data_IF_761293293753
#
_entry.id   IF_761293293753
#
_cell.length_a   1.000
_cell.length_b   1.000
_cell.length_c   1.000
_cell.angle_alpha   90.00
_cell.angle_beta   90.00
_cell.angle_gamma   90.00
#
_symmetry.space_group_name_H-M   'P 1'
#
loop_
_entity.id
_entity.type
_entity.pdbx_description
1 polymer ?
#
# COMPACT_ATOMS: atom_id res chain seq x y z
N UNK A 1 23.72 -17.72 -13.14
CA UNK A 1 24.72 -17.91 -14.91
C UNK A 1 25.81 -17.57 -14.35
N UNK A 2 26.95 -17.60 -15.34
CA UNK A 2 28.40 -17.13 -15.21
C UNK A 2 28.41 -16.55 -16.83
N UNK A 3 29.12 -15.15 -16.91
CA UNK A 3 29.48 -14.92 -17.53
C UNK A 3 30.69 -14.96 -18.79
N UNK A 4 30.01 -15.33 -19.87
CA UNK A 4 31.01 -15.48 -21.37
C UNK A 4 31.22 -14.55 -21.87
N UNK A 5 32.59 -14.59 -22.32
CA UNK A 5 33.13 -13.90 -23.26
C UNK A 5 32.13 -13.75 -24.51
N UNK A 6 31.57 -12.40 -24.63
CA UNK A 6 31.46 -12.39 -26.26
C UNK A 6 31.55 -13.04 -27.58
N UNK A 7 30.89 -13.56 -28.14
CA UNK A 7 31.44 -14.59 -29.88
C UNK A 7 31.20 -12.89 -30.42
N UNK A 8 31.37 -13.73 -32.24
CA UNK A 8 31.39 -12.88 -33.59
C UNK A 8 30.09 -12.21 -33.63
N UNK A 9 28.94 -13.03 -32.96
CA UNK A 9 27.41 -12.85 -33.01
C UNK A 9 26.94 -11.98 -32.11
N UNK A 10 27.36 -11.95 -30.92
CA UNK A 10 27.09 -11.21 -29.78
C UNK A 10 27.56 -9.88 -29.89
N UNK A 11 28.74 -9.45 -30.43
CA UNK A 11 29.99 -8.40 -31.14
C UNK A 11 29.29 -7.33 -31.89
N UNK A 12 28.51 -8.21 -33.13
CA UNK A 12 27.80 -7.13 -34.41
C UNK A 12 26.07 -7.22 -33.87
N UNK A 13 25.92 -8.05 -33.03
CA UNK A 13 24.39 -7.64 -32.30
C UNK A 13 24.29 -6.41 -31.55
N UNK A 14 25.59 -6.44 -30.61
CA UNK A 14 25.35 -5.53 -29.51
C UNK A 14 26.35 -4.00 -30.35
N UNK A 15 26.96 -4.28 -31.32
CA UNK A 15 27.64 -2.71 -32.29
C UNK A 15 26.20 -2.39 -33.02
N UNK A 16 25.15 -3.13 -33.23
CA UNK A 16 24.03 -2.99 -34.16
C UNK A 16 22.91 -2.17 -33.29
N UNK A 17 22.56 -2.40 -31.89
CA UNK A 17 21.62 -2.29 -30.93
C UNK A 17 22.35 -0.60 -30.53
N UNK A 18 23.61 -0.76 -30.22
CA UNK A 18 23.93 0.33 -29.78
C UNK A 18 24.04 1.56 -30.64
N UNK A 19 23.85 1.25 -31.98
CA UNK A 19 23.76 2.27 -32.99
C UNK A 19 22.37 3.00 -33.14
N UNK A 20 21.49 2.10 -33.16
CA UNK A 20 19.88 2.81 -32.74
C UNK A 20 19.51 2.99 -30.86
N UNK A 21 20.08 3.44 -30.00
CA UNK A 21 19.89 3.05 -28.89
C UNK A 21 21.05 3.67 -28.26
N UNK A 22 21.92 4.52 -29.11
CA UNK A 22 23.08 5.59 -28.24
C UNK A 22 22.92 6.04 -26.80
N UNK A 23 23.80 5.86 -26.47
CA UNK A 23 23.70 6.41 -24.69
C UNK A 23 23.23 7.68 -24.20
N UNK A 24 23.41 8.34 -25.24
CA UNK A 24 22.98 10.40 -25.11
C UNK A 24 21.37 9.98 -25.49
N UNK A 25 20.50 8.60 -25.54
CA UNK A 25 19.05 8.96 -25.73
C UNK A 25 18.60 8.06 -24.65
N UNK A 26 19.04 7.29 -23.83
CA UNK A 26 18.73 6.55 -22.69
C UNK A 26 19.35 7.12 -21.25
N UNK A 27 18.70 6.83 -20.37
CA UNK A 27 19.00 7.05 -19.30
C UNK A 27 20.32 5.66 -18.55
N UNK A 28 20.23 4.64 -18.94
CA UNK A 28 21.43 3.54 -18.86
C UNK A 28 20.56 2.20 -19.85
N UNK A 29 21.93 2.31 -20.31
CA UNK A 29 22.16 0.87 -21.04
C UNK A 29 23.54 -0.25 -20.64
N UNK A 30 22.58 -1.11 -19.93
CA UNK A 30 23.59 -2.53 -19.40
C UNK A 30 23.73 -3.39 -20.46
N UNK A 31 24.82 -4.30 -20.70
CA UNK A 31 24.04 -5.47 -21.57
C UNK A 31 24.88 -6.68 -20.73
N UNK A 32 24.69 -8.43 -20.88
CA UNK A 32 25.71 -8.72 -20.44
C UNK A 32 25.22 -10.56 -21.06
N UNK A 33 26.22 -11.20 -21.57
CA UNK A 33 26.31 -12.40 -22.36
C UNK A 33 25.53 -13.31 -21.29
N UNK A 34 24.64 -14.42 -21.31
CA UNK A 34 24.31 -15.57 -20.61
C UNK A 34 24.60 -16.88 -21.30
N UNK A 35 24.89 -17.53 -20.86
CA UNK A 35 25.14 -19.20 -21.90
C UNK A 35 23.83 -19.75 -20.97
N UNK A 36 23.26 -20.89 -21.72
CA UNK A 36 21.96 -21.81 -21.55
C UNK A 36 22.49 -23.43 -21.17
N UNK A 37 22.47 -24.09 -20.93
CA UNK A 37 22.88 -25.59 -20.21
C UNK A 37 23.05 -26.43 -21.25
N UNK A 38 23.11 -25.94 -22.77
CA UNK A 38 23.64 -26.62 -23.96
C UNK A 38 24.47 -25.40 -24.66
N UNK A 39 25.14 -24.40 -23.89
CA UNK A 39 26.59 -23.60 -23.99
C UNK A 39 25.74 -22.61 -25.48
N UNK A 40 24.93 -22.20 -25.87
CA UNK A 40 24.39 -21.43 -26.19
C UNK A 40 24.63 -19.88 -25.54
N UNK A 41 24.90 -19.05 -26.32
CA UNK A 41 24.84 -17.78 -25.72
C UNK A 41 23.76 -16.41 -26.09
N UNK A 42 23.24 -16.32 -25.36
CA UNK A 42 22.23 -14.77 -25.54
C UNK A 42 22.87 -13.90 -24.52
N UNK A 43 22.58 -12.76 -25.68
CA UNK A 43 23.00 -11.33 -25.35
C UNK A 43 21.66 -11.00 -24.69
N UNK A 44 22.04 -10.12 -23.94
CA UNK A 44 20.72 -9.71 -23.17
C UNK A 44 20.97 -7.92 -22.99
N UNK A 45 20.11 -7.18 -23.67
CA UNK A 45 20.56 -5.90 -23.14
C UNK A 45 19.49 -5.44 -22.35
N UNK A 46 19.55 -4.59 -21.39
CA UNK A 46 18.93 -3.90 -20.35
C UNK A 46 18.65 -2.34 -20.49
N UNK A 47 17.65 -1.92 -20.99
CA UNK A 47 17.30 -0.31 -21.31
C UNK A 47 16.89 0.19 -20.43
N UNK A 48 17.39 1.14 -19.99
CA UNK A 48 16.58 2.40 -19.21
C UNK A 48 16.06 3.71 -19.67
N UNK A 49 15.19 3.79 -20.42
CA UNK A 49 14.79 5.23 -21.20
C UNK A 49 14.44 6.56 -20.15
N UNK A 50 14.42 7.81 -20.80
CA UNK A 50 14.05 8.63 -20.28
C UNK A 50 12.70 8.78 -20.15
N UNK A 51 12.64 9.23 -18.63
CA UNK A 51 11.16 9.09 -17.71
C UNK A 51 10.01 9.44 -18.33
N UNK A 52 10.23 10.36 -19.92
CA UNK A 52 9.07 10.55 -20.74
C UNK A 52 8.55 9.52 -21.66
N UNK A 53 9.66 8.36 -21.45
CA UNK A 53 9.24 7.32 -22.71
C UNK A 53 8.29 5.92 -21.54
N UNK A 54 8.35 6.51 -20.55
CA UNK A 54 8.11 5.11 -19.48
C UNK A 54 6.39 5.35 -19.71
N UNK A 55 5.60 3.62 -19.11
CA UNK A 55 4.33 3.81 -19.32
C UNK A 55 3.52 3.81 -20.54
N UNK A 56 4.29 3.80 -21.65
CA UNK A 56 3.89 4.03 -22.72
C UNK A 56 3.50 2.29 -23.17
N UNK A 57 2.68 1.59 -23.24
CA UNK A 57 2.45 0.15 -23.76
C UNK A 57 3.01 -0.27 -25.55
N UNK A 58 2.69 0.81 -26.27
CA UNK A 58 2.91 0.88 -28.05
C UNK A 58 4.20 1.69 -28.14
N UNK A 59 5.15 2.44 -27.12
CA UNK A 59 6.48 2.46 -27.11
C UNK A 59 7.50 1.84 -27.71
N UNK A 60 7.71 0.54 -27.31
CA UNK A 60 8.54 -0.29 -27.42
C UNK A 60 8.42 -1.50 -28.84
N UNK A 61 6.91 -1.49 -29.15
CA UNK A 61 6.63 -1.86 -30.99
C UNK A 61 6.83 -0.71 -31.66
N UNK A 62 6.94 0.73 -31.53
CA UNK A 62 7.39 1.27 -32.65
C UNK A 62 8.27 2.13 -32.43
N UNK A 63 9.58 1.77 -30.89
CA UNK A 63 10.58 1.81 -31.20
C UNK A 63 11.52 0.84 -31.78
N UNK A 64 11.16 -0.09 -31.73
CA UNK A 64 11.63 -1.18 -32.49
C UNK A 64 11.18 -1.10 -34.21
N UNK A 65 10.15 -0.84 -34.14
CA UNK A 65 9.78 -0.73 -35.97
C UNK A 65 10.74 0.40 -36.78
N UNK A 66 10.57 1.83 -35.70
CA UNK A 66 11.40 3.03 -36.43
C UNK A 66 13.12 2.55 -36.31
N UNK A 67 13.68 1.95 -35.38
CA UNK A 67 15.11 1.85 -35.29
C UNK A 67 15.67 0.58 -36.20
N UNK A 68 14.39 -0.42 -36.41
CA UNK A 68 15.22 -1.31 -37.90
C UNK A 68 14.33 -1.25 -39.10
N UNK A 69 13.49 -0.40 -39.01
CA UNK A 69 12.79 -0.16 -40.44
C UNK A 69 11.81 -1.70 -40.79
N UNK A 70 11.53 -2.29 -39.79
CA UNK A 70 11.12 -3.57 -40.19
C UNK A 70 9.92 -3.99 -39.12
N UNK A 71 8.82 -4.61 -39.71
CA UNK A 71 7.71 -4.97 -39.33
C UNK A 71 7.81 -5.25 -37.89
N UNK A 72 7.17 -5.14 -36.57
CA UNK A 72 7.31 -6.22 -35.23
C UNK A 72 6.20 -6.79 -35.17
N UNK A 73 6.45 -8.50 -34.97
CA UNK A 73 5.48 -9.30 -35.00
C UNK A 73 5.36 -9.53 -33.23
N UNK A 74 4.12 -9.86 -32.58
CA UNK A 74 4.16 -9.58 -31.48
C UNK A 74 4.03 -11.26 -31.44
N UNK A 75 4.87 -11.82 -30.14
CA UNK A 75 4.96 -13.42 -29.99
C UNK A 75 3.99 -13.97 -28.99
N UNK A 76 4.05 -13.15 -27.96
CA UNK A 76 3.76 -13.06 -26.92
C UNK A 76 2.97 -11.57 -26.05
N UNK A 77 2.24 -11.75 -25.12
CA UNK A 77 1.32 -10.76 -24.63
C UNK A 77 2.57 -9.58 -24.03
N UNK A 78 3.07 -8.60 -24.52
CA UNK A 78 4.14 -7.92 -24.52
C UNK A 78 5.36 -8.23 -24.84
N UNK A 79 5.42 -9.13 -25.59
CA UNK A 79 6.82 -9.56 -26.32
C UNK A 79 6.73 -9.70 -27.64
N UNK A 80 7.63 -8.72 -28.25
CA UNK A 80 8.19 -8.57 -29.62
C UNK A 80 9.12 -9.24 -30.34
N UNK A 81 9.01 -9.19 -31.63
CA UNK A 81 9.98 -10.09 -32.35
C UNK A 81 10.66 -8.87 -33.33
N UNK A 82 11.68 -8.72 -33.76
CA UNK A 82 11.64 -7.96 -35.33
C UNK A 82 12.74 -8.78 -35.85
N UNK A 83 12.63 -8.75 -36.74
CA UNK A 83 14.10 -9.52 -37.77
C UNK A 83 14.43 -8.09 -38.58
N UNK A 84 15.62 -8.00 -38.21
CA UNK A 84 16.26 -6.49 -39.20
C UNK A 84 17.31 -7.37 -40.13
N UNK A 85 17.70 -6.43 -41.17
CA UNK A 85 18.50 -6.52 -42.42
C UNK A 85 19.76 -7.20 -41.73
N UNK A 86 19.65 -8.45 -42.26
CA UNK A 86 21.02 -9.14 -42.23
C UNK A 86 20.59 -10.35 -41.56
N UNK A 87 19.42 -10.68 -41.23
CA UNK A 87 19.06 -12.11 -40.71
C UNK A 87 18.92 -11.95 -38.60
N UNK A 88 19.34 -10.89 -38.14
CA UNK A 88 19.35 -10.83 -36.97
C UNK A 88 18.01 -11.17 -36.26
N UNK A 89 17.81 -11.64 -35.05
CA UNK A 89 16.25 -11.72 -34.41
C UNK A 89 16.46 -11.20 -33.49
N UNK A 90 15.76 -10.53 -33.02
CA UNK A 90 15.81 -9.69 -31.93
C UNK A 90 14.31 -10.02 -31.38
N UNK A 91 14.68 -10.32 -29.59
CA UNK A 91 13.18 -10.10 -28.51
C UNK A 91 13.29 -9.72 -28.04
N UNK A 92 11.93 -8.47 -27.53
CA UNK A 92 12.13 -7.55 -26.99
C UNK A 92 11.08 -7.39 -25.98
N UNK A 93 11.27 -7.24 -24.98
CA UNK A 93 10.21 -7.02 -23.68
C UNK A 93 9.92 -5.92 -22.79
N UNK A 94 9.01 -5.52 -22.45
CA UNK A 94 9.06 -3.88 -21.49
C UNK A 94 8.96 -4.62 -20.05
N UNK A 95 10.05 -3.84 -19.18
CA UNK A 95 10.14 -4.21 -17.82
C UNK A 95 9.16 -2.96 -16.96
N UNK A 96 8.91 -2.13 -17.90
CA UNK A 96 8.33 -1.35 -17.38
C UNK A 96 8.70 -0.07 -16.71
N UNK A 97 9.66 0.07 -16.45
CA UNK A 97 10.75 1.12 -16.21
C UNK A 97 11.93 1.27 -16.80
N UNK A 98 11.93 0.51 -18.07
CA UNK A 98 12.20 0.25 -19.33
C UNK A 98 11.97 -0.93 -20.32
N UNK A 99 13.06 -1.58 -21.09
CA UNK A 99 12.93 -2.82 -21.77
C UNK A 99 14.16 -3.68 -21.70
N UNK A 100 13.68 -4.82 -22.27
CA UNK A 100 15.14 -5.76 -22.44
C UNK A 100 15.02 -6.26 -23.76
N UNK A 101 16.31 -6.09 -24.68
CA UNK A 101 16.52 -6.86 -26.12
C UNK A 101 17.26 -7.86 -25.55
N UNK A 102 16.90 -9.24 -26.64
CA UNK A 102 17.69 -10.35 -26.39
C UNK A 102 18.03 -10.48 -27.86
N UNK A 103 18.87 -11.18 -28.16
CA UNK A 103 19.39 -11.99 -29.23
C UNK A 103 20.36 -13.28 -28.64
N UNK A 104 20.50 -14.27 -30.06
CA UNK A 104 21.27 -15.03 -30.20
C UNK A 104 21.23 -16.22 -30.87
N UNK A 105 22.15 -16.66 -31.68
CA UNK A 105 22.68 -17.65 -32.85
C UNK A 105 21.48 -18.93 -33.00
N UNK A 106 20.92 -18.91 -31.85
CA UNK A 106 19.58 -19.56 -31.52
C UNK A 106 18.51 -18.81 -30.97
N UNK A 107 17.59 -18.65 -32.36
CA UNK A 107 16.26 -17.53 -31.50
C UNK A 107 15.87 -18.35 -30.53
N UNK A 108 15.03 -19.25 -30.33
CA UNK A 108 14.74 -19.87 -28.95
C UNK A 108 14.74 -19.73 -27.60
N UNK A 109 16.37 -19.50 -27.66
CA UNK A 109 16.99 -19.48 -26.70
C UNK A 109 16.72 -18.02 -26.20
N UNK A 110 17.06 -17.13 -26.67
CA UNK A 110 16.50 -15.58 -26.34
C UNK A 110 14.96 -15.30 -26.49
N UNK A 111 14.21 -16.17 -27.23
CA UNK A 111 13.31 -15.87 -26.69
C UNK A 111 12.93 -16.62 -25.10
N UNK A 112 13.38 -17.97 -24.76
CA UNK A 112 13.10 -18.36 -23.72
C UNK A 112 13.71 -17.93 -22.59
N UNK A 113 14.98 -17.20 -22.56
CA UNK A 113 15.33 -16.45 -21.84
C UNK A 113 14.57 -15.37 -21.65
N UNK A 114 13.66 -14.70 -22.14
CA UNK A 114 12.63 -13.65 -21.80
C UNK A 114 11.69 -13.96 -20.72
N UNK A 115 10.81 -15.50 -21.35
CA UNK A 115 9.91 -16.19 -21.27
C UNK A 115 10.31 -16.09 -19.37
N UNK A 116 11.09 -16.87 -19.04
CA UNK A 116 12.17 -17.33 -17.91
C UNK A 116 12.62 -15.82 -16.79
N UNK A 117 12.67 -14.73 -17.38
CA UNK A 117 13.02 -13.65 -17.10
C UNK A 117 11.46 -13.23 -16.76
N UNK A 118 10.52 -13.13 -17.61
CA UNK A 118 9.20 -12.69 -17.47
C UNK A 118 8.27 -13.20 -16.60
N UNK A 119 8.46 -15.24 -16.50
CA UNK A 119 7.91 -15.66 -15.22
C UNK A 119 8.46 -15.50 -13.82
N UNK A 120 10.00 -14.69 -13.81
CA UNK A 120 10.57 -14.47 -12.51
C UNK A 120 10.08 -12.53 -12.00
N UNK A 121 9.59 -12.19 -13.39
CA UNK A 121 9.21 -10.70 -12.85
C UNK A 121 7.73 -10.64 -12.90
N UNK A 122 6.80 -11.66 -13.55
CA UNK A 122 5.66 -11.93 -13.38
C UNK A 122 4.73 -11.44 -11.87
N UNK A 123 4.21 -10.79 -11.44
CA UNK A 123 3.65 -10.11 -10.49
C UNK A 123 3.76 -11.64 -9.45
N UNK A 124 4.98 -12.08 -8.76
CA UNK A 124 4.78 -13.44 -7.96
C UNK A 124 4.05 -12.93 -6.93
N UNK A 125 2.82 -13.84 -6.70
CA UNK A 125 2.16 -14.03 -5.60
C UNK A 125 2.63 -13.69 -4.60
N UNK A 126 3.19 -12.73 -3.98
CA UNK A 126 4.34 -12.45 -2.88
C UNK A 126 3.60 -12.45 -1.19
N UNK A 127 2.25 -11.98 -1.08
CA UNK A 127 1.99 -11.72 -0.15
C UNK A 127 0.35 -12.04 -0.17
N UNK A 128 0.01 -13.27 1.12
CA UNK A 128 -1.75 -13.77 1.00
C UNK A 128 -1.80 -13.14 2.37
N UNK A 129 -3.17 -12.77 2.15
CA UNK A 129 -4.06 -12.63 3.95
C UNK A 129 -3.62 -13.85 5.29
N UNK A 130 -3.30 -12.86 6.07
CA UNK A 130 -2.02 -13.55 7.45
C UNK A 130 -0.71 -14.04 7.51
N UNK A 131 -0.19 -13.36 6.25
CA UNK A 131 1.71 -13.76 6.03
C UNK A 131 1.83 -12.50 6.99
N UNK A 132 2.83 -12.99 7.78
CA UNK A 132 3.21 -12.16 8.96
C UNK A 132 5.01 -11.59 8.17
N UNK A 133 4.92 -10.28 8.32
CA UNK A 133 6.18 -9.44 7.73
C UNK A 133 7.36 -8.56 8.53
N UNK A 134 8.24 -9.17 8.50
CA UNK A 134 9.16 -7.91 9.19
C UNK A 134 9.58 -6.92 8.21
N UNK A 135 9.19 -5.96 8.69
CA UNK A 135 9.17 -4.26 7.58
C UNK A 135 10.64 -4.34 8.43
N UNK A 136 11.68 -3.65 7.80
CA UNK A 136 12.43 -2.81 8.46
C UNK A 136 12.09 -1.17 8.64
N UNK A 137 12.69 -0.99 10.35
CA UNK A 137 12.06 0.45 10.49
C UNK A 137 13.00 1.30 10.49
N UNK A 138 14.06 1.08 9.51
CA UNK A 138 15.00 2.33 9.01
C UNK A 138 14.55 2.41 7.36
N UNK A 139 13.11 1.39 7.26
CA UNK A 139 12.63 1.69 5.65
C UNK A 139 11.55 2.89 5.67
N UNK A 140 11.36 3.87 5.06
CA UNK A 140 10.24 5.05 4.77
C UNK A 140 9.47 4.35 4.75
N UNK A 141 9.06 3.27 3.42
CA UNK A 141 8.23 2.73 2.77
C UNK A 141 8.12 1.62 2.89
N UNK A 142 6.98 1.15 2.74
CA UNK A 142 6.80 -0.30 1.96
C UNK A 142 7.18 -0.58 0.62
N UNK A 143 7.71 -2.01 0.76
CA UNK A 143 8.71 -2.18 -0.98
C UNK A 143 7.58 -1.61 -1.62
N UNK A 144 8.02 -1.52 -3.04
CA UNK A 144 7.43 -1.43 -4.48
C UNK A 144 7.31 -3.36 -4.30
N UNK A 145 6.06 -3.34 -5.39
CA UNK A 145 5.56 -4.46 -6.03
C UNK A 145 6.66 -4.65 -7.70
N UNK A 146 7.13 -5.78 -7.23
CA UNK A 146 6.67 -7.32 -6.74
C UNK A 146 6.88 -7.40 -5.40
N UNK A 147 6.01 -7.39 -4.26
CA UNK A 147 6.99 -7.22 -3.26
C UNK A 147 7.53 -8.54 -3.22
N UNK A 148 8.79 -8.13 -1.84
CA UNK A 148 9.87 -9.04 -1.97
C UNK A 148 9.73 -10.29 -0.89
N UNK A 149 10.25 -11.38 -1.29
CA UNK A 149 10.07 -12.82 -0.59
C UNK A 149 10.95 -13.06 0.96
N UNK A 150 11.75 -12.42 0.61
CA UNK A 150 12.59 -11.59 1.93
C UNK A 150 11.92 -11.37 3.25
N UNK A 151 11.02 -10.19 2.82
CA UNK A 151 10.45 -9.52 4.08
C UNK A 151 9.16 -10.62 5.01
N UNK A 152 8.86 -11.92 4.13
CA UNK A 152 7.93 -12.87 4.83
C UNK A 152 8.66 -13.49 5.44
N UNK A 153 8.07 -13.46 7.49
CA UNK A 153 8.79 -14.28 8.40
C UNK A 153 7.63 -15.23 8.72
N UNK A 154 7.85 -16.69 9.47
CA UNK A 154 7.15 -17.21 10.01
C UNK A 154 6.40 -16.57 11.05
N UNK A 155 5.00 -16.46 11.31
CA UNK A 155 4.32 -16.07 12.80
C UNK A 155 4.86 -16.57 13.48
N UNK A 156 4.93 -18.23 13.90
CA UNK A 156 5.45 -18.37 15.29
C UNK A 156 7.08 -17.24 15.93
N UNK A 157 7.58 -17.41 14.86
CA UNK A 157 8.73 -16.11 15.39
C UNK A 157 8.57 -14.29 15.05
N UNK A 158 9.73 -13.51 15.53
CA UNK A 158 9.47 -11.66 15.71
C UNK A 158 9.04 -10.81 14.46
N UNK A 159 7.76 -10.57 13.90
CA UNK A 159 7.50 -9.80 13.00
C UNK A 159 6.81 -8.62 13.35
N UNK A 160 6.42 -7.84 12.61
CA UNK A 160 6.12 -6.15 12.81
C UNK A 160 4.62 -5.49 12.36
N UNK A 161 4.33 -6.51 11.20
CA UNK A 161 3.64 -6.81 10.58
C UNK A 161 2.77 -7.57 9.98
N UNK A 162 1.64 -7.99 9.70
CA UNK A 162 0.56 -8.65 8.82
C UNK A 162 -0.34 -8.33 7.68
N UNK A 163 -0.39 -9.21 6.95
CA UNK A 163 -1.42 -8.95 5.27
C UNK A 163 -2.48 -9.40 5.98
N UNK A 164 -3.68 -8.25 6.10
CA UNK A 164 -5.06 -8.65 6.38
C UNK A 164 -5.25 -8.63 4.81
N UNK A 165 -5.12 -8.02 3.80
CA UNK A 165 -6.11 -8.48 2.73
C UNK A 165 -4.86 -8.37 1.54
N UNK A 166 -4.82 -9.24 0.45
CA UNK A 166 -3.93 -8.78 -0.74
C UNK A 166 -4.92 -9.56 -1.80
N UNK A 167 -5.00 -8.76 -2.80
CA UNK A 167 -5.57 -9.11 -4.29
C UNK A 167 -5.41 -8.77 -5.16
N UNK A 168 -5.85 -9.14 -6.70
CA UNK A 168 -5.77 -8.04 -7.93
C UNK A 168 -7.17 -7.09 -7.44
N UNK A 169 -6.53 -5.72 -7.99
CA UNK A 169 -7.59 -4.72 -8.38
C UNK A 169 -7.74 -4.09 -9.75
N UNK A 170 -8.89 -3.44 -10.12
CA UNK A 170 -9.27 -2.62 -11.50
C UNK A 170 -8.92 -3.86 -12.42
N UNK A 171 -9.43 -4.88 -12.82
CA UNK A 171 -8.96 -6.09 -13.58
C UNK A 171 -10.00 -5.51 -14.53
N UNK A 172 -10.61 -5.12 -14.38
CA UNK A 172 -11.63 -4.12 -15.67
C UNK A 172 -11.58 -2.64 -15.72
N UNK A 173 -10.46 -1.89 -15.50
CA UNK A 173 -9.83 -0.81 -16.09
C UNK A 173 -8.55 -0.91 -17.13
N UNK A 174 -8.95 -0.37 -18.35
CA UNK A 174 -8.09 -0.19 -19.52
C UNK A 174 -7.10 0.72 -18.94
N UNK A 175 -7.31 1.60 -18.25
CA UNK A 175 -6.53 2.68 -18.03
C UNK A 175 -6.29 2.88 -16.66
N UNK A 176 -5.01 3.72 -16.14
CA UNK A 176 -5.11 3.66 -14.60
C UNK A 176 -6.11 5.40 -14.13
N UNK A 177 -7.01 4.87 -13.52
CA UNK A 177 -7.89 5.89 -12.27
C UNK A 177 -7.80 5.95 -11.16
N UNK A 178 -6.88 6.78 -10.82
CA UNK A 178 -6.36 7.36 -9.50
C UNK A 178 -7.46 7.36 -8.71
N UNK A 179 -9.07 8.02 -8.95
CA UNK A 179 -10.07 8.10 -7.76
C UNK A 179 -10.92 7.08 -7.80
N UNK A 180 -10.75 6.24 -8.66
CA UNK A 180 -11.24 5.01 -8.83
C UNK A 180 -10.93 3.82 -7.96
N UNK A 181 -9.48 3.76 -8.51
CA UNK A 181 -7.97 3.13 -7.93
C UNK A 181 -8.48 3.21 -6.20
N UNK A 182 -8.07 4.45 -5.88
CA UNK A 182 -7.93 5.08 -4.22
C UNK A 182 -9.50 4.92 -3.74
N UNK A 183 -10.63 4.67 -4.22
CA UNK A 183 -11.82 4.52 -3.66
C UNK A 183 -11.87 2.95 -3.38
N UNK A 184 -11.67 1.65 -4.42
CA UNK A 184 -11.30 0.00 -4.48
C UNK A 184 -10.63 0.29 -3.20
N UNK A 185 -9.47 0.89 -2.99
CA UNK A 185 -8.53 0.35 -2.07
C UNK A 185 -8.63 0.55 -0.54
N UNK A 186 -9.45 1.96 -0.79
CA UNK A 186 -9.83 2.59 0.75
C UNK A 186 -10.97 1.37 1.61
N UNK A 187 -11.70 1.26 0.08
CA UNK A 187 -13.10 0.42 0.94
C UNK A 187 -12.56 -0.97 1.36
N UNK A 188 -11.76 -1.64 0.39
CA UNK A 188 -10.97 -2.86 0.33
C UNK A 188 -10.17 -3.35 1.77
N UNK A 189 -9.54 -2.16 1.91
CA UNK A 189 -8.46 -2.07 3.04
C UNK A 189 -9.37 -2.29 4.61
N UNK A 190 -9.73 -1.08 4.30
CA UNK A 190 -10.74 -0.70 5.97
C UNK A 190 -11.99 -1.48 5.82
N UNK A 191 -12.36 -2.45 5.23
CA UNK A 191 -13.28 -3.32 5.11
C UNK A 191 -11.77 -4.44 6.04
N UNK A 192 -11.12 -4.70 5.57
CA UNK A 192 -10.35 -6.08 5.62
C UNK A 192 -9.78 -5.58 7.20
N UNK A 193 -9.19 -4.30 7.43
CA UNK A 193 -9.07 -4.14 8.92
C UNK A 193 -10.19 -3.83 9.88
N UNK A 194 -11.11 -3.41 9.60
CA UNK A 194 -12.54 -3.07 10.45
C UNK A 194 -13.24 -4.75 10.72
N UNK A 195 -12.91 -5.93 9.64
CA UNK A 195 -13.44 -7.12 10.31
C UNK A 195 -12.23 -7.81 11.14
N UNK A 196 -10.88 -7.03 11.80
CA UNK A 196 -10.28 -7.83 12.09
C UNK A 196 -10.19 -7.21 13.72
N UNK A 197 -9.84 -5.67 13.88
CA UNK A 197 -9.59 -4.96 14.75
C UNK A 197 -11.03 -4.23 15.16
N UNK A 198 -11.92 -3.95 14.18
CA UNK A 198 -12.82 -3.81 14.72
C UNK A 198 -12.61 -1.55 14.09
N UNK A 199 -13.43 -1.28 14.78
CA UNK A 199 -14.02 0.34 13.32
C UNK A 199 -13.17 1.36 13.71
N UNK A 200 -12.15 1.41 14.24
CA UNK A 200 -10.93 2.32 14.60
C UNK A 200 -9.77 2.62 14.16
N UNK A 201 -9.46 3.24 13.00
CA UNK A 201 -8.35 2.92 12.06
C UNK A 201 -7.16 4.16 12.89
N UNK A 202 -7.22 4.65 13.66
CA UNK A 202 -6.23 5.42 14.71
C UNK A 202 -5.70 4.82 15.74
N UNK A 203 -6.57 3.61 15.93
CA UNK A 203 -5.27 2.66 17.06
C UNK A 203 -4.51 2.13 16.90
N UNK A 204 -3.25 1.31 17.58
CA UNK A 204 -2.94 0.07 17.04
C UNK A 204 -3.48 -0.82 16.72
N UNK A 205 -3.37 -1.60 15.88
CA UNK A 205 -2.38 -1.54 14.61
C UNK A 205 -2.64 -0.45 13.73
N UNK A 206 -1.79 0.08 12.47
CA UNK A 206 -1.78 1.15 11.75
C UNK A 206 -1.99 0.20 10.31
N UNK A 207 -2.77 0.79 10.02
CA UNK A 207 -3.03 0.40 8.34
C UNK A 207 -2.26 0.97 7.27
N UNK A 208 -1.32 0.36 6.81
CA UNK A 208 -0.49 0.68 5.11
C UNK A 208 -1.37 -0.03 4.38
N UNK A 209 -1.64 1.15 3.47
CA UNK A 209 -1.86 0.36 1.83
C UNK A 209 -0.97 0.58 0.84
N UNK A 210 -0.90 -0.59 0.33
CA UNK A 210 -0.10 -0.33 -1.08
C UNK A 210 -0.89 -0.54 -1.98
N UNK A 211 -0.91 0.16 -3.25
CA UNK A 211 -1.77 0.48 -4.30
C UNK A 211 -0.55 0.76 -5.53
N UNK A 212 -0.58 0.34 -6.65
CA UNK A 212 0.05 0.61 -7.84
C UNK A 212 0.13 1.82 -8.73
N UNK A 213 1.18 2.99 -8.62
CA UNK A 213 0.72 3.92 -9.36
C UNK A 213 0.62 4.02 -10.56
N UNK A 214 0.03 4.54 -11.17
CA UNK A 214 0.28 4.77 -13.43
C UNK A 214 1.14 4.18 -13.46
N UNK A 215 2.33 4.14 -13.25
CA UNK A 215 3.75 3.53 -14.58
C UNK A 215 3.61 2.59 -13.65
N UNK A 216 3.37 1.45 -12.95
CA UNK A 216 3.30 0.12 -12.06
C UNK A 216 2.03 -0.24 -12.60
N UNK A 217 1.11 0.55 -12.95
CA UNK A 217 -0.69 0.57 -13.79
C UNK A 217 -0.30 -0.38 -15.44
N UNK A 218 0.47 0.65 -15.57
CA UNK A 218 0.99 0.25 -17.53
C UNK A 218 1.66 -0.79 -17.64
N UNK A 219 2.55 -1.34 -16.36
CA UNK A 219 3.33 -2.69 -16.58
C UNK A 219 2.21 -3.62 -16.39
N UNK A 220 0.97 -3.61 -16.45
CA UNK A 220 0.54 -4.82 -16.19
C UNK A 220 -0.01 -4.75 -14.27
N UNK A 221 0.65 -4.09 -13.01
CA UNK A 221 0.75 -4.43 -11.98
C UNK A 221 -0.44 -4.04 -11.35
N UNK A 222 -2.07 -4.72 -11.16
CA UNK A 222 -3.03 -4.88 -10.78
C UNK A 222 -3.27 -5.35 -9.30
N UNK A 223 -2.56 -5.17 -8.37
CA UNK A 223 -2.32 -5.30 -7.04
C UNK A 223 -2.56 -4.56 -5.99
N UNK A 224 -3.45 -5.02 -5.11
CA UNK A 224 -3.95 -4.40 -3.73
C UNK A 224 -3.40 -5.21 -2.47
N UNK A 225 -2.52 -4.88 -1.90
CA UNK A 225 -2.17 -4.77 -0.33
C UNK A 225 -2.62 -4.27 0.38
N UNK A 226 -2.87 -4.52 1.78
CA UNK A 226 -3.45 -3.93 2.90
C UNK A 226 -2.78 -4.99 4.18
N UNK A 227 -1.86 -3.88 4.97
CA UNK A 227 -0.52 -4.38 5.72
C UNK A 227 -0.56 -3.67 6.97
N UNK A 228 -0.86 -4.51 8.44
CA UNK A 228 -1.07 -4.03 9.74
C UNK A 228 -0.28 -4.04 10.44
N UNK A 229 0.64 -2.99 10.54
CA UNK A 229 1.77 -2.88 11.40
C UNK A 229 1.30 -2.28 13.08
N UNK A 230 2.20 -2.81 14.19
CA UNK A 230 2.28 -2.45 15.19
C UNK A 230 3.43 -1.23 15.51
N UNK A 231 2.98 -0.39 16.20
CA UNK A 231 3.70 0.89 16.31
C UNK A 231 3.54 1.45 17.50
N UNK A 232 4.62 1.97 18.30
CA UNK A 232 4.29 2.70 19.53
C UNK A 232 5.29 4.08 19.19
N UNK A 233 5.67 4.60 20.48
CA UNK A 233 6.74 5.63 20.29
C UNK A 233 7.59 5.37 20.01
N UNK A 234 8.32 4.86 20.25
CA UNK A 234 9.59 4.61 19.59
C UNK A 234 9.92 3.80 18.35
N UNK A 235 8.57 3.47 17.70
CA UNK A 235 8.43 2.58 16.14
C UNK A 235 8.07 1.32 16.23
N UNK A 236 7.86 0.79 14.86
CA UNK A 236 7.68 -0.58 14.86
C UNK A 236 7.45 -1.79 16.13
N UNK A 237 7.10 -1.70 16.52
CA UNK A 237 6.95 -3.24 17.59
C UNK A 237 7.18 -4.76 17.00
N UNK A 238 7.88 -5.19 17.61
CA UNK A 238 8.15 -6.98 17.35
C UNK A 238 7.22 -8.03 18.53
N UNK A 239 6.73 -8.86 17.72
CA UNK A 239 5.45 -9.64 18.44
C UNK A 239 5.88 -10.63 17.40
N UNK A 240 5.42 -11.84 18.67
CA UNK A 240 4.90 -13.35 17.86
C UNK A 240 3.45 -13.49 17.99
N UNK A 241 3.31 -14.66 16.93
CA UNK A 241 2.05 -14.60 16.74
C UNK A 241 0.78 -14.19 16.00
N UNK A 242 -0.15 -14.62 15.45
CA UNK A 242 -1.14 -13.85 14.45
C UNK A 242 -1.49 -12.57 15.08
N UNK A 243 -1.47 -11.09 14.52
CA UNK A 243 -2.22 -10.06 14.99
C UNK A 243 -3.42 -10.20 15.49
N UNK A 244 -4.51 -11.60 14.76
CA UNK A 244 -5.54 -11.37 14.57
C UNK A 244 -6.30 -12.34 16.29
N UNK A 245 -5.19 -12.92 16.80
CA UNK A 245 -5.27 -13.30 17.93
C UNK A 245 -5.20 -12.69 18.87
N UNK A 246 -4.76 -11.46 19.17
CA UNK A 246 -3.97 -10.39 19.78
C UNK A 246 -5.46 -9.76 20.49
N UNK A 247 -5.96 -10.05 21.24
CA UNK A 247 -7.03 -9.65 21.73
C UNK A 247 -6.92 -8.22 22.77
N UNK A 248 -5.52 -7.71 22.73
CA UNK A 248 -5.03 -6.51 23.43
C UNK A 248 -4.85 -5.30 22.31
N UNK A 249 -5.25 -5.81 21.20
CA UNK A 249 -5.33 -5.11 20.12
C UNK A 249 -6.68 -4.72 19.57
N UNK A 250 -7.99 -5.46 20.22
CA UNK A 250 -9.23 -5.25 19.66
C UNK A 250 -9.84 -3.71 20.81
N UNK A 251 -9.81 -3.09 19.99
CA UNK A 251 -10.09 -1.38 20.41
C UNK A 251 -11.74 -1.27 21.30
N UNK A 252 -12.13 -1.65 22.23
CA UNK A 252 -13.12 -1.60 22.92
C UNK A 252 -13.25 -1.05 24.58
N UNK A 253 -13.21 0.24 24.47
CA UNK A 253 -13.57 0.79 25.77
C UNK A 253 -15.11 0.84 26.01
N UNK A 254 -14.80 0.91 27.65
CA UNK A 254 -16.52 0.61 28.07
C UNK A 254 -16.56 1.95 28.67
N UNK A 255 -18.74 2.25 28.03
CA UNK A 255 -18.49 3.50 28.27
C UNK A 255 -18.28 4.43 29.82
N UNK A 256 -17.91 5.61 29.82
CA UNK A 256 -17.40 6.50 31.26
C UNK A 256 -15.75 6.17 30.15
N UNK A 257 -14.91 5.34 29.84
CA UNK A 257 -13.45 5.21 30.19
C UNK A 257 -13.10 6.78 29.63
N UNK A 258 -12.04 6.60 30.16
CA UNK A 258 -10.85 8.36 29.85
C UNK A 258 -9.96 7.52 28.87
N UNK A 259 -9.56 8.71 28.26
CA UNK A 259 -8.67 8.50 26.78
C UNK A 259 -7.70 9.28 26.97
N UNK A 260 -6.28 8.95 26.99
CA UNK A 260 -5.54 10.03 26.78
C UNK A 260 -5.24 10.85 25.49
N UNK A 261 -4.82 12.15 25.49
CA UNK A 261 -5.13 12.95 24.25
C UNK A 261 -3.43 12.70 22.95
N UNK A 262 -3.55 11.49 23.01
CA UNK A 262 -2.75 10.71 22.17
C UNK A 262 -3.35 10.48 20.38
N UNK A 263 -2.75 10.11 19.62
CA UNK A 263 -3.30 9.90 18.28
C UNK A 263 -4.10 9.15 17.87
N UNK A 264 -3.70 7.64 19.34
CA UNK A 264 -3.70 6.26 19.52
C UNK A 264 -4.60 6.13 20.72
N UNK A 265 -5.69 6.99 21.16
CA UNK A 265 -6.04 6.94 22.46
C UNK A 265 -6.50 5.96 23.76
N UNK A 266 -5.39 6.02 24.28
CA UNK A 266 -5.51 4.67 25.80
C UNK A 266 -6.17 4.82 26.64
N UNK A 267 -6.63 3.60 26.93
CA UNK A 267 -7.88 3.84 28.33
C UNK A 267 -6.46 4.20 29.83
N UNK A 268 -7.27 5.42 30.16
CA UNK A 268 -6.49 5.87 31.50
C UNK A 268 -7.49 5.95 32.83
N UNK A 269 -7.05 6.34 33.59
CA UNK A 269 -7.40 6.32 35.15
C UNK A 269 -7.88 7.69 34.41
N UNK A 270 -9.44 8.11 35.21
CA UNK A 270 -9.77 9.35 35.10
C UNK A 270 -8.99 10.61 35.72
N UNK A 271 -8.86 9.59 36.79
CA UNK A 271 -8.07 10.69 37.85
C UNK A 271 -6.56 11.11 37.18
N UNK A 272 -6.02 10.80 36.59
CA UNK A 272 -5.46 11.77 35.30
C UNK A 272 -5.74 12.54 34.67
N UNK A 273 -4.77 13.05 33.72
CA UNK A 273 -4.77 14.09 32.76
C UNK A 273 -5.25 13.45 31.66
N UNK A 274 -6.18 13.51 30.90
CA UNK A 274 -6.94 13.05 29.57
C UNK A 274 -7.60 13.48 28.73
N UNK A 275 -7.75 13.89 27.74
CA UNK A 275 -7.95 14.87 26.42
C UNK A 275 -10.05 14.52 26.58
N UNK A 276 -10.32 13.02 26.23
CA UNK A 276 -11.84 12.82 26.43
C UNK A 276 -12.17 11.73 27.26
N UNK A 277 -13.41 11.20 27.11
CA UNK A 277 -13.91 10.30 27.12
C UNK A 277 -14.82 9.37 26.81
N UNK A 278 -14.97 8.06 26.26
CA UNK A 278 -15.87 7.25 25.71
C UNK A 278 -17.11 7.04 26.09
N UNK A 279 -18.13 8.02 26.04
CA UNK A 279 -19.46 8.18 26.29
C UNK A 279 -20.59 6.86 25.77
N UNK A 280 -20.17 6.12 24.94
CA UNK A 280 -20.79 5.23 24.06
C UNK A 280 -20.85 4.85 22.51
N UNK A 281 -21.69 4.25 22.29
CA UNK A 281 -21.96 3.56 20.73
C UNK A 281 -22.99 3.93 20.00
N UNK A 282 -23.73 4.65 19.30
CA UNK A 282 -24.92 5.19 19.10
C UNK A 282 -25.19 4.49 17.54
N UNK A 283 -26.40 3.98 17.19
CA UNK A 283 -26.88 3.90 15.41
C UNK A 283 -27.21 4.60 14.94
N UNK A 284 -26.64 5.12 13.54
CA UNK A 284 -27.02 6.50 12.74
C UNK A 284 -27.95 5.90 12.03
N UNK A 285 -29.85 6.51 11.87
CA UNK A 285 -30.25 6.26 11.16
C UNK A 285 -30.08 7.03 9.73
N UNK A 286 -29.38 6.60 8.94
CA UNK A 286 -29.30 7.20 7.43
C UNK A 286 -28.88 5.81 6.57
N UNK A 287 -29.75 5.68 5.72
CA UNK A 287 -29.06 4.96 4.57
C UNK A 287 -28.09 4.26 3.75
N UNK A 288 -27.63 5.84 3.88
CA UNK A 288 -26.36 5.97 3.04
C UNK A 288 -25.43 7.13 4.06
N UNK A 289 -23.86 7.22 3.45
CA UNK A 289 -22.70 8.02 3.72
C UNK A 289 -23.69 9.27 4.05
N UNK A 290 -23.64 10.10 5.30
CA UNK A 290 -23.87 11.26 4.95
C UNK A 290 -23.42 12.20 3.92
N UNK A 291 -23.59 13.20 2.96
CA UNK A 291 -22.80 14.50 3.12
C UNK A 291 -22.15 15.33 3.50
N UNK A 292 -22.97 15.18 5.05
CA UNK A 292 -22.49 16.15 5.77
C UNK A 292 -22.07 15.16 7.12
N UNK A 293 -21.59 14.41 7.38
CA UNK A 293 -21.12 12.93 8.23
C UNK A 293 -20.80 13.76 9.36
N UNK A 294 -20.01 14.67 9.83
CA UNK A 294 -19.72 15.46 11.25
C UNK A 294 -21.06 15.80 11.60
N UNK A 295 -22.08 16.44 10.30
CA UNK A 295 -23.03 17.11 11.23
C UNK A 295 -23.79 15.80 11.87
N UNK A 296 -24.13 15.21 11.04
CA UNK A 296 -25.31 13.90 11.75
C UNK A 296 -24.54 12.90 12.74
N UNK A 297 -23.48 12.43 12.19
CA UNK A 297 -22.72 12.01 13.30
C UNK A 297 -23.02 12.69 15.01
N UNK A 298 -22.21 13.88 15.27
CA UNK A 298 -22.63 14.49 16.37
C UNK A 298 -24.01 14.67 16.80
N UNK A 299 -24.96 15.08 15.89
CA UNK A 299 -26.48 14.77 16.42
C UNK A 299 -26.48 13.19 16.99
N UNK A 300 -26.49 12.83 16.59
CA UNK A 300 -26.20 11.24 17.30
C UNK A 300 -25.72 11.30 18.73
N UNK A 301 -24.57 11.33 18.45
CA UNK A 301 -23.93 11.37 19.87
C UNK A 301 -24.58 12.58 20.97
N UNK A 302 -25.84 13.43 20.85
CA UNK A 302 -25.95 14.52 21.64
C UNK A 302 -27.05 14.31 22.55
N UNK A 303 -27.38 12.67 22.26
CA UNK A 303 -28.79 12.50 23.11
C UNK A 303 -27.90 11.14 24.58
N UNK A 304 -26.92 10.64 24.02
CA UNK A 304 -25.62 9.93 24.90
C UNK A 304 -25.15 10.93 25.92
N UNK A 305 -24.58 12.59 25.08
CA UNK A 305 -23.81 13.55 26.50
C UNK A 305 -25.15 14.22 27.69
N UNK A 306 -26.10 14.07 27.22
CA UNK A 306 -27.00 14.84 27.86
C UNK A 306 -26.78 13.77 29.45
N UNK A 307 -27.06 12.50 29.06
CA UNK A 307 -26.55 11.55 30.44
C UNK A 307 -25.51 11.61 30.81
N UNK A 308 -24.40 11.62 30.46
CA UNK A 308 -23.45 11.74 30.80
C UNK A 308 -22.72 13.42 31.65
N UNK A 309 -23.51 14.91 31.38
CA UNK A 309 -23.45 15.69 31.63
C UNK A 309 -23.59 15.71 33.31
N UNK A 310 -22.24 15.59 34.01
CA UNK A 310 -22.25 16.64 35.61
C UNK A 310 -22.03 18.28 35.88
N UNK A 311 -22.25 18.72 36.54
CA UNK A 311 -21.77 20.08 37.17
C UNK A 311 -20.33 20.48 36.65
N UNK A 312 -19.97 20.46 35.98
CA UNK A 312 -18.42 20.81 35.65
C UNK A 312 -18.02 22.24 36.05
N UNK A 313 -16.86 23.07 35.37
CA UNK A 313 -16.62 23.84 35.20
C UNK A 313 -16.38 25.10 33.90
N UNK A 314 -15.99 23.87 32.79
CA UNK A 314 -16.47 23.98 31.23
C UNK A 314 -17.83 23.10 30.93
N UNK A 315 -17.75 23.82 29.62
CA UNK A 315 -18.81 23.41 28.83
C UNK A 315 -17.90 22.20 27.91
N UNK A 316 -18.82 20.91 27.72
CA UNK A 316 -18.56 19.86 27.49
C UNK A 316 -19.41 19.33 25.96
N UNK A 317 -18.44 19.14 25.18
CA UNK A 317 -19.29 19.10 23.77
C UNK A 317 -18.50 17.01 23.00
N UNK A 318 -19.04 16.79 22.32
CA UNK A 318 -19.03 15.64 21.69
C UNK A 318 -18.32 15.45 20.16
N UNK A 319 -17.08 14.47 20.35
CA UNK A 319 -17.60 14.07 19.24
C UNK A 319 -17.12 13.05 18.30
N UNK A 320 -17.62 12.47 17.61
CA UNK A 320 -18.47 11.37 17.04
C UNK A 320 -17.45 11.06 16.25
N UNK A 321 -16.84 9.53 16.24
CA UNK A 321 -15.86 9.03 15.28
C UNK A 321 -16.67 7.52 15.04
N UNK A 322 -16.54 7.55 13.39
CA UNK A 322 -17.71 5.99 13.32
C UNK A 322 -16.78 5.90 11.81
N UNK A 323 -16.79 4.42 11.31
CA UNK A 323 -16.47 4.10 10.03
C UNK A 323 -16.23 4.60 9.15
N UNK A 324 -15.97 4.26 8.29
CA UNK A 324 -15.71 5.20 7.04
C UNK A 324 -16.78 4.56 6.28
N UNK A 325 -17.29 5.22 5.23
CA UNK A 325 -18.40 5.40 4.58
C UNK A 325 -18.49 3.74 3.71
N UNK A 326 -17.55 3.30 3.78
CA UNK A 326 -17.86 1.45 3.29
C UNK A 326 -18.78 0.60 4.28
N UNK A 327 -17.37 0.72 5.44
CA UNK A 327 -18.40 0.39 6.77
C UNK A 327 -19.85 0.14 6.81
N UNK A 328 -20.02 1.95 6.83
CA UNK A 328 -21.27 1.90 6.43
C UNK A 328 -22.31 1.87 5.51
N UNK A 329 -21.65 1.71 4.48
CA UNK A 329 -22.54 1.30 3.19
C UNK A 329 -22.76 -0.43 3.39
N UNK A 330 -22.33 -1.10 4.29
CA UNK A 330 -22.18 -2.47 4.53
C UNK A 330 -23.11 -3.10 5.56
N UNK A 331 -23.85 -1.70 6.72
CA UNK A 331 -25.11 -2.15 7.26
C UNK A 331 -24.31 -1.48 8.88
N UNK A 332 -23.04 -1.35 8.61
CA UNK A 332 -22.18 -0.56 10.30
C UNK A 332 -22.65 0.66 10.27
N UNK A 333 -23.75 1.01 10.93
CA UNK A 333 -24.46 2.32 11.47
C UNK A 333 -23.69 2.84 12.49
N UNK A 334 -22.52 2.20 13.36
CA UNK A 334 -22.35 2.24 14.63
C UNK A 334 -21.22 3.69 14.99
N UNK A 335 -21.76 4.63 15.63
CA UNK A 335 -20.85 5.70 15.56
C UNK A 335 -20.06 5.93 17.07
N UNK A 336 -19.06 5.90 17.53
CA UNK A 336 -18.07 5.94 18.63
C UNK A 336 -18.41 7.47 19.26
N UNK A 337 -18.95 7.51 19.99
CA UNK A 337 -19.05 8.98 20.53
C UNK A 337 -17.96 8.90 21.50
N UNK A 338 -17.77 10.16 21.83
CA UNK A 338 -16.49 10.95 23.04
C UNK A 338 -16.81 12.02 23.29
N UNK A 339 -16.82 12.75 24.72
CA UNK A 339 -17.37 13.81 25.44
C UNK A 339 -15.51 14.34 25.24
N UNK A 340 -15.78 16.10 25.50
CA UNK A 340 -14.60 16.37 25.39
C UNK A 340 -14.65 17.92 26.11
N UNK A 341 -13.95 18.47 27.19
CA UNK A 341 -14.14 19.74 27.31
C UNK A 341 -13.46 20.63 26.92
N UNK A 342 -14.50 21.88 26.65
CA UNK A 342 -14.36 22.85 26.30
C UNK A 342 -14.11 24.67 26.82
N UNK A 343 -12.83 25.23 26.77
CA UNK A 343 -12.79 26.35 27.48
C UNK A 343 -12.60 27.33 26.40
N UNK A 344 -13.35 28.66 26.36
CA UNK A 344 -13.46 29.64 24.99
C UNK A 344 -13.20 28.85 23.78
N UNK A 345 -13.58 27.89 23.42
CA UNK A 345 -14.35 26.82 22.50
C UNK A 345 -12.93 26.23 21.68
N UNK A 346 -11.93 25.86 23.02
CA UNK A 346 -10.84 24.90 22.83
C UNK A 346 -11.08 23.90 23.73
N UNK A 347 -10.65 22.65 22.80
CA UNK A 347 -10.35 21.40 23.59
C UNK A 347 -9.29 21.87 24.78
N UNK A 348 -10.05 21.21 26.18
CA UNK A 348 -8.78 21.37 27.28
C UNK A 348 -8.89 20.02 28.00
N UNK A 349 -7.47 19.54 28.22
CA UNK A 349 -7.55 18.35 29.17
C UNK A 349 -8.22 18.46 30.21
N UNK A 350 -8.36 17.83 31.51
CA UNK A 350 -9.24 17.63 32.62
C UNK A 350 -8.60 16.19 33.45
N UNK A 351 -9.13 16.52 34.17
CA UNK A 351 -9.01 15.30 35.24
C UNK A 351 -10.50 15.28 36.02
N UNK A 352 -10.97 13.60 36.44
CA UNK A 352 -12.03 13.40 37.32
C UNK A 352 -12.96 13.02 35.76
N UNK A 353 -13.81 12.35 36.40
CA UNK A 353 -14.72 11.79 35.07
C UNK A 353 -16.02 12.85 34.86
N UNK A 354 -16.39 12.86 34.12
CA UNK A 354 -17.26 13.66 33.15
C UNK A 354 -19.34 13.18 33.74
N UNK A 355 -18.95 12.30 34.21
CA UNK A 355 -20.14 11.43 34.82
C UNK A 355 -20.19 11.38 36.46
N UNK A 356 -19.36 12.38 36.58
CA UNK A 356 -19.24 12.53 37.91
C UNK A 356 -18.35 14.03 38.73
N UNK A 357 -17.27 14.08 39.47
CA UNK A 357 -17.16 15.07 39.53
C UNK A 357 -15.24 15.07 38.68
N UNK A 358 -15.36 16.38 37.61
CA UNK A 358 -13.93 17.06 36.84
C UNK A 358 -13.97 18.13 37.04
N UNK A 359 -12.67 18.39 36.47
CA UNK A 359 -11.70 20.18 36.38
C UNK A 359 -11.01 19.70 35.47
N UNK A 360 -10.64 21.70 34.68
CA UNK A 360 -9.87 21.34 33.74
C UNK A 360 -8.62 21.73 33.97
N UNK A 361 -7.22 21.10 33.37
CA UNK A 361 -6.08 21.24 33.90
C UNK A 361 -5.83 21.80 33.23
N UNK A 362 -4.78 23.14 33.80
CA UNK A 362 -4.23 23.97 32.53
C UNK A 362 -2.67 24.28 32.71
N UNK A 363 -1.73 24.85 32.03
CA UNK A 363 -0.20 24.85 32.26
C UNK A 363 0.43 25.27 33.69
N UNK A 364 -0.04 25.00 34.73
CA UNK A 364 0.02 25.33 35.78
C UNK A 364 -0.61 24.43 36.98
N UNK A 365 -1.27 24.05 36.66
CA UNK A 365 -2.15 22.50 37.16
C UNK A 365 -3.54 22.60 37.09
N UNK A 366 -4.03 22.12 38.38
CA UNK A 366 -5.86 21.88 38.31
C UNK A 366 -6.58 23.34 38.51
N UNK A 367 -6.96 23.74 37.36
CA UNK A 367 -7.92 25.34 37.44
C UNK A 367 -9.17 24.76 38.42
N UNK A 368 -9.63 25.70 39.37
CA UNK A 368 -10.54 25.85 40.10
C UNK A 368 -11.72 25.79 39.68
#
# INVERSE_FOLDING_TARGET
MTGSPPDDYDIDALSTIQRWLPQSTVDALVWDVFTDGGGTNVLAISVIPPLTWRGDPNFLPALLETLTESDTEVVLPGMFKVVIPRGLILFAQSTGDGFIVTTSSTPGVAMRYLEELSAESSPQTVWTSGMCLYIDPDTETLPYAPFPKDIVVPCEGAHNAEVVLSRQIGTDLAKYDADAITYERNYECDKAYSDVFGSQREHTPTLITYMPDEDEWNRGDRYLACVVELRDTNGPQLFTGPMADRSDLAWNPDSGACLDSSFAPQVIDCAIRHGSQFIGDVTVDAQRWPSDFFAVFTAACQDLLGEFLSNGPATVDVFASGLGPFAFEQGDRTVRCYAFALVDGQVVDVAGSFDGVWRVIDGTGIAA
#
